data_IF_059772057796
#
_entry.id   IF_059772057796
#
_cell.length_a   1.000
_cell.length_b   1.000
_cell.length_c   1.000
_cell.angle_alpha   90.00
_cell.angle_beta   90.00
_cell.angle_gamma   90.00
#
_symmetry.space_group_name_H-M   'P 1'
#
loop_
_entity.id
_entity.type
_entity.pdbx_description
1 polymer ?
#
# COMPACT_ATOMS: atom_id res chain seq x y z
N UNK A 1 24.72 11.70 -10.41
CA UNK A 1 23.93 11.98 -8.74
C UNK A 1 23.19 10.93 -8.68
N UNK A 2 23.34 9.80 -7.69
CA UNK A 2 23.16 8.84 -6.74
C UNK A 2 21.64 9.19 -6.92
N UNK A 3 20.48 8.51 -7.73
CA UNK A 3 19.19 8.56 -7.62
C UNK A 3 18.58 8.85 -5.88
N UNK A 4 18.07 9.79 -5.51
CA UNK A 4 17.40 10.00 -4.45
C UNK A 4 16.31 9.21 -4.33
N UNK A 5 15.80 8.61 -5.18
CA UNK A 5 14.73 7.51 -5.06
C UNK A 5 14.43 6.42 -4.92
N UNK A 6 13.13 5.92 -4.12
CA UNK A 6 13.19 4.37 -3.58
C UNK A 6 13.52 3.36 -5.10
N UNK A 7 13.34 2.26 -4.36
CA UNK A 7 13.64 1.29 -4.97
C UNK A 7 12.33 -0.11 -4.85
N UNK A 8 11.15 0.36 -5.93
CA UNK A 8 9.62 -0.12 -5.97
C UNK A 8 10.04 -1.46 -5.74
N UNK A 9 11.06 -2.44 -6.34
CA UNK A 9 11.26 -3.62 -6.36
C UNK A 9 12.05 -3.54 -4.81
N UNK A 10 12.62 -3.06 -4.09
CA UNK A 10 12.70 -3.20 -2.54
C UNK A 10 11.81 -3.04 -1.83
N UNK A 11 10.72 -1.80 -2.27
CA UNK A 11 9.07 -1.77 -0.92
C UNK A 11 8.82 -2.98 -1.20
N UNK A 12 8.37 -3.44 -2.88
CA UNK A 12 7.44 -4.82 -2.73
C UNK A 12 8.33 -6.14 -1.79
N UNK A 13 9.28 -6.71 -2.41
CA UNK A 13 10.28 -7.67 -1.71
C UNK A 13 9.83 -7.34 -0.05
N UNK A 14 10.03 -6.03 0.38
CA UNK A 14 10.03 -5.98 1.85
C UNK A 14 8.47 -5.73 2.44
N UNK A 15 7.24 -5.17 1.37
CA UNK A 15 5.95 -5.61 1.97
C UNK A 15 5.53 -6.87 1.78
N UNK A 16 6.31 -8.02 0.79
CA UNK A 16 5.48 -9.35 0.78
C UNK A 16 6.26 -10.41 2.09
N UNK A 17 7.48 -10.06 2.49
CA UNK A 17 8.02 -10.35 3.48
C UNK A 17 6.76 -9.84 4.84
N UNK A 18 6.12 -9.09 4.99
CA UNK A 18 5.66 -8.21 6.57
C UNK A 18 4.37 -8.27 6.42
N UNK A 19 3.37 -9.61 5.99
CA UNK A 19 1.77 -10.06 5.90
C UNK A 19 1.44 -9.64 4.84
N UNK A 20 1.51 -8.62 4.15
CA UNK A 20 1.13 -7.75 2.51
C UNK A 20 0.78 -8.88 2.09
N UNK A 21 -0.88 -8.62 1.30
CA UNK A 21 -1.30 -9.20 0.44
C UNK A 21 -1.35 -8.70 -0.72
N UNK A 22 -0.75 -9.35 -2.10
CA UNK A 22 -1.18 -8.50 -3.29
C UNK A 22 -2.66 -9.07 -3.70
N UNK A 23 -3.01 -7.62 -3.59
CA UNK A 23 -5.00 -7.41 -3.98
C UNK A 23 -4.95 -7.33 -5.67
N UNK A 24 -5.99 -8.02 -6.24
CA UNK A 24 -6.79 -7.48 -7.71
C UNK A 24 -7.43 -6.47 -7.37
N UNK A 25 -6.97 -5.49 -8.25
CA UNK A 25 -7.49 -4.42 -8.60
C UNK A 25 -8.46 -4.67 -9.58
N UNK A 26 -9.35 -5.14 -10.22
CA UNK A 26 -9.71 -5.35 -11.59
C UNK A 26 -10.94 -4.19 -11.26
N UNK A 27 -11.47 -3.45 -10.91
CA UNK A 27 -12.41 -2.52 -10.34
C UNK A 27 -11.68 -1.01 -10.64
N UNK A 28 -12.49 0.12 -10.38
CA UNK A 28 -12.01 1.19 -10.58
C UNK A 28 -11.47 2.02 -9.10
N UNK A 29 -11.49 1.93 -8.43
CA UNK A 29 -10.76 2.14 -7.34
C UNK A 29 -9.12 2.34 -6.88
N UNK A 30 -8.43 1.61 -8.21
CA UNK A 30 -6.97 2.03 -8.47
C UNK A 30 -6.69 2.34 -9.28
N UNK A 31 -7.74 2.44 -10.96
CA UNK A 31 -7.05 2.23 -11.88
C UNK A 31 -5.71 2.45 -12.63
N UNK A 32 -5.09 3.71 -12.08
CA UNK A 32 -3.56 3.79 -12.60
C UNK A 32 -2.41 3.08 -11.43
N UNK A 33 -2.87 1.75 -10.82
CA UNK A 33 -2.38 1.33 -9.90
C UNK A 33 -1.51 -0.09 -10.67
N UNK A 34 -0.28 -0.04 -10.69
CA UNK A 34 0.54 -0.92 -10.91
C UNK A 34 0.22 -2.15 -10.27
N UNK A 35 0.38 -2.11 -8.98
CA UNK A 35 -0.18 -3.12 -7.61
C UNK A 35 -0.47 -2.58 -6.43
N UNK A 36 -1.31 -3.47 -5.82
CA UNK A 36 -2.10 -3.00 -4.95
C UNK A 36 -1.88 -4.25 -3.52
N UNK A 37 -0.84 -3.79 -2.62
CA UNK A 37 -0.55 -4.82 -0.96
C UNK A 37 -1.45 -4.00 -0.29
N UNK A 38 -2.42 -5.20 0.37
CA UNK A 38 -2.87 -5.08 1.74
C UNK A 38 -2.32 -5.41 2.52
N UNK A 39 -3.02 -5.19 4.22
CA UNK A 39 -2.21 -5.85 5.40
C UNK A 39 -3.71 -5.33 5.96
N UNK A 40 -4.58 -6.78 6.42
CA UNK A 40 -5.26 -5.92 7.85
C UNK A 40 -4.88 -5.41 9.29
N UNK A 41 -4.97 -3.93 9.33
CA UNK A 41 -4.28 -3.60 10.68
C UNK A 41 -5.41 -3.55 11.95
N UNK A 42 -6.61 -3.59 11.85
CA UNK A 42 -7.98 -3.82 12.68
C UNK A 42 -9.21 -4.42 11.70
N UNK A 43 -10.01 -5.10 12.49
CA UNK A 43 -11.17 -5.91 11.66
C UNK A 43 -11.96 -4.80 10.63
N UNK A 44 -11.75 -5.30 9.32
CA UNK A 44 -12.32 -4.46 8.27
C UNK A 44 -11.48 -3.16 7.51
N UNK A 45 -10.66 -2.59 8.58
CA UNK A 45 -9.70 -2.01 8.49
C UNK A 45 -8.41 -2.25 7.89
N UNK A 46 -7.62 -1.85 6.38
CA UNK A 46 -6.76 -2.00 5.80
C UNK A 46 -5.64 -0.80 5.66
N UNK A 47 -4.39 -1.33 5.67
CA UNK A 47 -3.34 -0.54 5.05
C UNK A 47 -2.90 -1.09 4.13
N UNK A 48 -3.31 0.05 2.90
CA UNK A 48 -2.65 -0.42 1.57
C UNK A 48 -1.31 0.48 1.17
N UNK A 49 -0.77 -0.08 0.59
CA UNK A 49 0.38 0.22 -0.46
C UNK A 49 0.02 -0.06 -1.90
N UNK A 50 -0.33 1.13 -2.54
CA UNK A 50 -0.53 1.24 -3.42
C UNK A 50 0.32 1.81 -4.81
N UNK A 51 1.24 1.16 -5.38
CA UNK A 51 1.97 1.63 -6.51
C UNK A 51 1.55 1.87 -7.18
N UNK A 52 2.12 2.73 -7.80
CA UNK A 52 1.41 3.46 -9.67
C UNK A 52 2.32 3.38 -10.82
N UNK A 53 1.63 3.42 -12.15
CA UNK A 53 2.12 2.93 -13.27
C UNK A 53 2.97 4.31 -13.50
N UNK A 54 3.91 4.68 -13.29
CA UNK A 54 4.52 5.87 -14.30
C UNK A 54 6.34 5.59 -14.10
N UNK A 55 6.99 5.84 -15.23
CA UNK A 55 7.90 5.57 -16.24
C UNK A 55 9.16 6.40 -15.82
N UNK A 56 8.94 7.35 -14.88
CA UNK A 56 10.36 8.08 -14.34
C UNK A 56 10.38 8.31 -12.62
N UNK A 57 9.57 8.44 -11.60
CA UNK A 57 9.55 8.09 -10.25
C UNK A 57 8.41 7.24 -9.93
N UNK A 58 8.86 6.83 -9.02
CA UNK A 58 8.23 5.61 -8.27
C UNK A 58 7.38 5.86 -7.67
N UNK A 59 6.50 6.08 -7.34
CA UNK A 59 5.31 6.57 -6.96
C UNK A 59 4.33 5.89 -6.00
N UNK A 60 4.82 5.56 -4.68
CA UNK A 60 3.68 4.93 -4.13
C UNK A 60 2.89 5.61 -2.94
N UNK A 61 1.86 5.36 -3.17
CA UNK A 61 0.84 5.70 -2.17
C UNK A 61 0.57 5.31 -1.37
N UNK A 62 0.51 5.27 0.53
CA UNK A 62 0.10 4.51 1.51
C UNK A 62 -1.48 5.03 1.90
N UNK A 63 -2.27 4.03 2.03
CA UNK A 63 -3.83 3.93 1.99
C UNK A 63 -4.17 3.83 3.83
N UNK A 64 -4.88 4.20 4.65
CA UNK A 64 -5.33 3.53 5.87
C UNK A 64 -7.35 3.66 5.42
N UNK A 65 -7.88 2.35 5.09
CA UNK A 65 -9.20 2.67 4.85
C UNK A 65 -9.84 1.63 5.00
N UNK A 66 -11.04 1.83 5.36
CA UNK A 66 -12.51 1.10 5.75
C UNK A 66 -12.85 0.19 4.44
N UNK A 67 -12.90 -1.18 4.57
CA UNK A 67 -14.01 -1.97 3.01
C UNK A 67 -14.93 -3.15 3.81
N UNK A 68 -15.39 -3.15 3.57
CA UNK A 68 -16.39 -4.74 3.82
C UNK A 68 -15.40 -5.84 4.27
N UNK A 69 -14.61 -6.35 3.03
CA UNK A 69 -14.18 -7.10 3.52
C UNK A 69 -12.31 -7.22 2.64
N UNK A 70 -11.34 -8.03 3.15
CA UNK A 70 -10.20 -7.93 2.02
C UNK A 70 -10.40 -8.20 0.74
N UNK A 71 -11.76 -8.79 0.13
CA UNK A 71 -12.13 -9.08 -1.13
C UNK A 71 -12.83 -7.97 -1.89
N UNK A 72 -13.04 -6.96 -1.23
CA UNK A 72 -13.93 -5.88 -1.62
C UNK A 72 -12.89 -4.69 -2.08
N UNK A 73 -11.46 -4.61 -1.72
CA UNK A 73 -10.36 -4.15 -1.42
C UNK A 73 -10.53 -3.92 -3.68
N UNK A 74 -10.18 -2.96 -4.17
CA UNK A 74 -10.03 -3.33 -5.62
C UNK A 74 -11.00 -3.51 -6.36
N UNK A 75 -11.91 -3.91 -5.91
CA UNK A 75 -13.50 -3.69 -6.95
C UNK A 75 -14.33 -2.69 -6.40
N UNK A 76 -14.51 -2.11 -5.39
CA UNK A 76 -15.44 -0.81 -5.61
C UNK A 76 -14.78 -0.30 -4.28
N UNK A 77 -15.33 1.65 -4.50
CA UNK A 77 -13.99 2.29 -3.12
C UNK A 77 -14.53 2.01 -2.05
N UNK A 78 -13.50 2.49 -1.08
CA UNK A 78 -13.91 2.05 0.31
C UNK A 78 -14.72 2.82 1.25
N UNK A 79 -15.49 2.32 1.96
CA UNK A 79 -16.44 3.05 2.81
C UNK A 79 -15.83 3.94 3.13
N UNK A 80 -14.94 4.01 3.77
CA UNK A 80 -14.15 5.57 4.14
C UNK A 80 -12.29 5.71 4.22
N UNK A 81 -12.12 6.27 3.91
CA UNK A 81 -10.61 7.06 3.98
C UNK A 81 -10.49 7.62 5.10
N UNK A 82 -9.50 6.72 6.27
CA UNK A 82 -9.15 7.54 7.29
C UNK A 82 -7.78 8.42 7.00
N UNK A 83 -6.71 7.47 6.14
CA UNK A 83 -5.24 8.61 6.21
C UNK A 83 -4.81 8.21 4.50
N UNK A 84 -4.22 9.45 4.39
CA UNK A 84 -3.68 9.25 3.02
C UNK A 84 -1.84 9.52 2.84
N UNK A 85 -1.31 8.86 2.01
CA UNK A 85 0.04 9.87 2.10
C UNK A 85 0.65 9.08 1.02
N UNK A 86 1.33 9.90 0.03
CA UNK A 86 2.36 10.11 -1.20
C UNK A 86 3.36 9.44 -0.61
N UNK A 87 4.21 8.50 -0.39
CA UNK A 87 5.53 8.18 -0.19
C UNK A 87 6.36 8.57 -1.29
N UNK A 88 7.00 9.61 -1.01
CA UNK A 88 8.70 10.31 -1.63
C UNK A 88 9.65 9.55 -1.50
N UNK A 89 10.09 9.32 0.01
CA UNK A 89 11.12 8.79 0.37
C UNK A 89 10.82 7.53 1.52
N UNK A 90 12.26 7.13 1.94
CA UNK A 90 12.06 6.23 3.63
C UNK A 90 11.71 6.65 4.52
N UNK A 91 11.79 7.92 5.12
CA UNK A 91 11.04 8.72 6.22
C UNK A 91 9.53 8.87 6.42
N UNK A 92 9.50 8.88 5.25
CA UNK A 92 7.73 8.94 5.05
C UNK A 92 7.08 7.42 5.58
N UNK A 93 7.95 5.79 5.10
CA UNK A 93 7.63 5.16 6.15
C UNK A 93 7.69 4.87 7.40
N UNK A 94 7.90 5.64 8.05
CA UNK A 94 8.19 5.98 9.77
C UNK A 94 6.71 6.01 9.98
N UNK A 95 5.63 6.79 9.82
CA UNK A 95 4.04 6.62 9.93
C UNK A 95 3.30 5.34 10.13
N UNK A 96 4.21 4.60 9.59
CA UNK A 96 3.66 3.33 9.70
C UNK A 96 4.07 2.23 10.02
N UNK A 97 5.58 2.39 10.96
CA UNK A 97 6.50 1.42 11.42
C UNK A 97 5.71 0.50 12.34
N UNK A 98 5.16 0.96 12.76
CA UNK A 98 4.08 -0.19 14.05
C UNK A 98 3.57 -1.32 12.92
N UNK A 99 2.79 -1.14 11.47
CA UNK A 99 2.08 -1.78 10.96
C UNK A 99 3.17 -2.24 10.15
N UNK A 100 4.17 -2.35 10.01
CA UNK A 100 5.39 -2.63 9.14
C UNK A 100 6.50 -3.65 9.84
N UNK A 101 6.37 -3.42 11.46
CA UNK A 101 6.57 -4.98 11.91
C UNK A 101 5.46 -5.98 11.91
N UNK A 102 6.41 -7.21 11.76
CA UNK A 102 6.09 -8.68 11.45
C UNK A 102 5.21 -9.19 12.85
N UNK A 103 3.75 -9.16 12.90
CA UNK A 103 3.66 -9.76 14.40
C UNK A 103 4.37 -10.75 14.61
N UNK A 104 5.29 -10.81 15.73
CA UNK A 104 5.68 -12.11 16.57
C UNK A 104 4.91 -12.10 17.25
N UNK A 105 4.24 -13.94 16.31
CA UNK A 105 3.34 -14.62 17.45
C UNK A 105 4.34 -15.59 17.02
#
# INVERSE_FOLDING_TARGET
>A
MKSKYMDCQKIIKTLKNKDFVKVSHTGKCFENAAAVYAKEIKENIFLLFIILKDIDIENVQALIAHFDSFGSIGLKEPEQIMFYLSIKDKNDLHYFEQYLTTSNN
#
